data_IF_924779763563
#
_entry.id   IF_924779763563
#
_cell.length_a   1.000
_cell.length_b   1.000
_cell.length_c   1.000
_cell.angle_alpha   90.00
_cell.angle_beta   90.00
_cell.angle_gamma   90.00
#
_symmetry.space_group_name_H-M   'P 1'
#
loop_
_entity.id
_entity.type
_entity.pdbx_description
1 polymer ?
#
# COMPACT_ATOMS: atom_id res chain seq x y z
N UNK A 1 41.96 -41.85 -15.86
CA UNK A 1 41.01 -41.13 -16.15
C UNK A 1 40.32 -41.06 -14.76
N UNK A 2 39.91 -39.84 -14.52
CA UNK A 2 39.52 -39.21 -12.63
C UNK A 2 39.18 -38.00 -13.19
N UNK A 3 39.18 -37.13 -14.01
CA UNK A 3 39.32 -35.66 -13.31
C UNK A 3 38.00 -34.91 -14.34
N UNK A 4 37.84 -35.77 -15.43
CA UNK A 4 36.28 -35.24 -16.10
C UNK A 4 34.93 -35.67 -15.16
N UNK A 5 34.84 -36.31 -14.28
CA UNK A 5 33.75 -36.22 -13.85
C UNK A 5 33.28 -35.39 -12.79
N UNK A 6 34.16 -34.49 -12.10
CA UNK A 6 34.14 -33.43 -11.18
C UNK A 6 33.41 -32.18 -11.62
N UNK A 7 33.23 -32.39 -13.29
CA UNK A 7 32.73 -31.04 -13.73
C UNK A 7 31.31 -31.18 -14.38
N UNK A 8 30.83 -32.41 -14.11
CA UNK A 8 29.20 -32.40 -13.66
C UNK A 8 28.19 -32.10 -13.04
N UNK A 9 29.16 -32.00 -11.62
CA UNK A 9 28.83 -31.80 -10.05
C UNK A 9 28.60 -30.01 -9.71
N UNK A 10 28.54 -29.28 -10.75
CA UNK A 10 28.55 -27.92 -10.59
C UNK A 10 27.29 -26.95 -11.22
N UNK A 11 26.29 -27.76 -11.75
CA UNK A 11 24.97 -27.38 -12.64
C UNK A 11 23.94 -27.76 -12.29
N UNK A 12 23.15 -27.35 -11.13
CA UNK A 12 22.06 -27.22 -10.87
C UNK A 12 21.54 -26.82 -9.81
N UNK A 13 21.73 -25.72 -9.38
CA UNK A 13 20.88 -24.87 -7.65
C UNK A 13 19.35 -25.56 -7.70
N UNK A 14 19.44 -26.41 -7.22
CA UNK A 14 17.96 -27.22 -6.32
C UNK A 14 17.31 -25.39 -5.75
N UNK A 15 16.00 -25.47 -6.12
CA UNK A 15 14.77 -24.63 -5.18
C UNK A 15 14.95 -25.15 -4.34
N UNK A 16 15.34 -24.21 -3.17
CA UNK A 16 14.55 -24.10 -2.05
C UNK A 16 15.14 -22.71 -1.31
N UNK A 17 14.14 -22.23 -0.73
CA UNK A 17 13.26 -22.65 0.84
C UNK A 17 12.27 -22.02 0.76
N UNK A 18 11.37 -22.40 1.81
CA UNK A 18 10.47 -22.28 2.74
C UNK A 18 9.09 -23.23 2.62
N UNK A 19 9.54 -24.29 3.81
CA UNK A 19 9.54 -24.22 5.18
C UNK A 19 7.78 -24.15 5.55
N UNK A 20 6.89 -25.66 5.23
CA UNK A 20 6.15 -25.48 6.30
C UNK A 20 4.76 -24.75 6.19
N UNK A 21 3.80 -25.10 7.00
CA UNK A 21 3.36 -26.53 7.40
C UNK A 21 1.96 -27.25 6.97
N UNK A 22 1.61 -28.90 7.36
CA UNK A 22 0.46 -28.77 7.78
C UNK A 22 -0.84 -29.29 6.94
N UNK A 23 -1.09 -30.04 6.66
CA UNK A 23 -2.49 -30.76 6.44
C UNK A 23 -3.70 -30.38 7.16
N UNK A 24 -4.30 -29.11 6.58
CA UNK A 24 -5.39 -29.41 7.00
C UNK A 24 -6.37 -29.11 6.42
N UNK A 25 -7.23 -30.35 6.03
CA UNK A 25 -8.26 -30.34 4.99
C UNK A 25 -9.61 -29.33 5.32
N UNK A 26 -9.35 -28.22 4.09
CA UNK A 26 -9.90 -27.80 3.77
C UNK A 26 -10.26 -28.05 2.10
N UNK A 27 -11.79 -28.42 2.26
CA UNK A 27 -12.14 -28.50 0.97
C UNK A 27 -12.10 -27.29 0.06
N UNK A 28 -11.33 -27.17 -0.99
CA UNK A 28 -11.01 -25.86 -1.76
C UNK A 28 -12.82 -25.71 -2.61
N UNK A 29 -13.18 -25.00 -1.23
CA UNK A 29 -13.92 -23.80 -2.14
C UNK A 29 -13.67 -23.22 -3.42
N UNK A 30 -14.34 -23.17 -4.94
CA UNK A 30 -14.01 -22.54 -6.17
C UNK A 30 -13.33 -21.32 -5.71
N UNK A 31 -12.28 -20.89 -6.17
CA UNK A 31 -11.52 -19.90 -6.34
C UNK A 31 -12.58 -18.48 -6.32
N UNK A 32 -12.58 -17.23 -5.28
CA UNK A 32 -13.80 -16.63 -5.78
C UNK A 32 -13.62 -15.68 -7.34
N UNK A 33 -14.68 -15.54 -8.05
CA UNK A 33 -14.72 -14.48 -8.66
C UNK A 33 -13.50 -13.66 -8.49
N UNK A 34 -12.64 -13.44 -10.02
CA UNK A 34 -12.04 -12.48 -9.77
C UNK A 34 -12.83 -10.78 -9.09
N UNK A 35 -12.21 -10.42 -8.30
CA UNK A 35 -13.03 -8.84 -7.67
C UNK A 35 -13.26 -8.10 -9.23
N UNK A 36 -14.65 -7.71 -9.42
CA UNK A 36 -14.97 -6.70 -10.26
C UNK A 36 -13.61 -5.36 -10.52
N UNK A 37 -12.95 -5.08 -11.94
CA UNK A 37 -12.20 -3.72 -11.75
C UNK A 37 -12.12 -3.01 -11.12
N UNK A 38 -11.70 -2.74 -9.41
CA UNK A 38 -12.28 -1.56 -8.86
C UNK A 38 -11.24 -0.64 -9.76
N UNK A 39 -11.99 0.79 -10.35
CA UNK A 39 -11.16 1.39 -10.91
C UNK A 39 -10.47 2.53 -9.87
N UNK A 40 -8.82 2.15 -9.71
CA UNK A 40 -7.77 2.66 -9.31
C UNK A 40 -7.56 4.38 -9.68
N UNK A 41 -7.43 4.94 -8.80
CA UNK A 41 -7.04 6.41 -9.30
C UNK A 41 -5.87 6.91 -7.85
N UNK A 42 -5.05 7.58 -9.06
CA UNK A 42 -4.39 8.16 -8.02
C UNK A 42 -4.27 9.45 -7.43
N UNK A 43 -4.48 9.88 -6.65
CA UNK A 43 -4.90 11.22 -5.99
C UNK A 43 -3.30 11.92 -5.00
N UNK A 44 -3.28 12.93 -5.23
CA UNK A 44 -2.13 13.86 -4.11
C UNK A 44 -3.00 14.45 -3.35
N UNK A 45 -2.36 14.43 -1.94
CA UNK A 45 -2.74 14.31 -0.98
C UNK A 45 -1.43 15.51 0.06
N UNK A 46 -2.06 16.78 0.01
CA UNK A 46 -0.88 17.51 0.77
C UNK A 46 -1.46 17.83 2.02
N UNK A 47 -0.37 17.86 3.05
CA UNK A 47 -0.70 17.57 4.45
C UNK A 47 0.05 18.38 5.04
N UNK A 48 -0.11 19.23 6.36
CA UNK A 48 0.58 20.23 7.02
C UNK A 48 1.66 19.13 7.92
N UNK A 49 2.69 19.18 7.92
CA UNK A 49 3.60 18.36 8.38
C UNK A 49 4.14 19.56 9.84
N UNK A 50 3.67 19.90 10.61
CA UNK A 50 4.68 20.51 11.57
C UNK A 50 5.32 19.84 12.25
N UNK A 51 5.35 18.30 13.01
CA UNK A 51 5.96 17.49 13.51
C UNK A 51 5.52 16.17 13.07
N UNK A 52 7.06 14.90 13.07
CA UNK A 52 6.62 14.25 13.02
C UNK A 52 5.81 13.17 13.42
N UNK A 53 5.00 13.48 14.26
CA UNK A 53 3.90 12.77 14.92
C UNK A 53 2.74 13.30 13.70
N UNK A 54 2.26 14.53 13.19
CA UNK A 54 1.72 14.28 12.22
C UNK A 54 1.58 13.88 11.25
N UNK A 55 2.74 13.42 10.28
CA UNK A 55 2.80 12.47 9.73
C UNK A 55 2.48 11.22 9.66
N UNK A 56 2.92 10.67 10.93
CA UNK A 56 2.64 9.32 11.20
C UNK A 56 1.12 9.14 10.83
N UNK A 57 0.19 10.12 12.08
CA UNK A 57 -1.41 10.55 12.45
C UNK A 57 -1.74 10.37 10.48
N UNK A 58 -1.14 11.32 9.84
CA UNK A 58 -1.90 11.15 8.57
C UNK A 58 -1.92 10.09 7.89
N UNK A 59 -0.48 9.49 7.32
CA UNK A 59 -0.19 8.39 7.24
C UNK A 59 -1.35 6.86 7.43
N UNK A 60 -1.30 6.60 8.45
CA UNK A 60 -2.16 6.00 9.39
C UNK A 60 -3.35 6.35 9.16
N UNK A 61 -3.82 7.67 9.31
CA UNK A 61 -5.44 7.60 8.78
C UNK A 61 -5.66 7.42 7.14
N UNK A 62 -4.90 7.79 5.95
CA UNK A 62 -5.20 7.84 4.71
C UNK A 62 -4.97 6.27 4.77
N UNK A 63 -4.02 4.90 5.23
CA UNK A 63 -4.00 3.55 5.36
C UNK A 63 -5.12 3.05 5.56
N UNK A 64 -5.36 4.13 6.88
CA UNK A 64 -6.80 2.89 7.53
C UNK A 64 -7.83 3.76 7.12
N UNK A 65 -8.11 4.24 5.83
CA UNK A 65 -9.06 4.81 4.71
C UNK A 65 -9.76 3.42 4.09
N UNK A 66 -11.14 2.74 4.37
CA UNK A 66 -11.56 2.10 3.46
C UNK A 66 -11.26 2.06 1.85
N UNK A 67 -10.45 1.44 1.15
CA UNK A 67 -10.62 1.76 -0.38
C UNK A 67 -8.82 2.18 -0.70
N UNK A 68 -8.32 2.46 0.52
CA UNK A 68 -6.63 2.66 -0.10
C UNK A 68 -6.22 1.73 -0.28
N UNK A 69 -5.31 1.57 -1.23
CA UNK A 69 -4.65 0.19 -2.06
C UNK A 69 -2.76 0.32 -1.72
N UNK A 70 -2.58 2.02 -1.61
CA UNK A 70 -1.31 2.39 -1.05
C UNK A 70 -1.30 3.96 -0.85
N UNK A 71 -0.33 4.17 0.10
CA UNK A 71 -0.18 5.64 0.39
C UNK A 71 1.40 5.56 0.43
N UNK A 72 2.59 6.59 -0.64
CA UNK A 72 3.60 6.95 -0.23
C UNK A 72 3.65 8.40 -0.38
N UNK A 73 4.44 8.51 0.62
CA UNK A 73 5.00 10.23 0.47
C UNK A 73 6.22 10.22 -0.36
N UNK A 74 5.60 11.79 -1.43
CA UNK A 74 6.90 11.67 -2.77
C UNK A 74 7.30 13.00 -1.96
N UNK A 75 6.64 13.46 -1.06
CA UNK A 75 7.83 15.19 -1.18
C UNK A 75 7.51 15.20 1.00
N UNK A 76 8.76 15.15 1.50
CA UNK A 76 8.04 15.31 2.82
C UNK A 76 9.35 16.63 3.44
N UNK A 77 8.26 18.12 3.30
CA UNK A 77 8.86 18.95 4.14
C UNK A 77 8.56 19.11 5.42
N UNK A 78 9.54 18.57 6.22
CA UNK A 78 9.66 18.48 7.58
C UNK A 78 9.60 20.11 8.52
N UNK A 79 8.41 20.90 8.83
CA UNK A 79 7.87 22.48 9.27
C UNK A 79 7.55 22.77 8.30
N UNK A 80 6.84 21.96 7.15
CA UNK A 80 5.95 22.99 5.79
C UNK A 80 4.51 22.21 5.51
N UNK A 81 4.38 21.86 4.34
CA UNK A 81 3.13 21.28 3.94
C UNK A 81 3.95 19.62 3.02
N UNK A 82 3.84 18.78 3.62
CA UNK A 82 3.96 17.38 2.59
C UNK A 82 3.20 16.89 2.06
N UNK A 83 3.76 16.09 0.61
CA UNK A 83 2.73 15.63 -0.22
C UNK A 83 2.99 13.83 -0.39
N UNK A 84 1.81 13.47 -0.35
CA UNK A 84 1.68 11.71 -0.33
C UNK A 84 0.72 11.72 -1.19
N UNK A 85 0.74 10.48 -2.37
CA UNK A 85 0.68 9.75 -3.52
C UNK A 85 -0.34 8.70 -2.66
N UNK A 86 -1.61 9.11 -2.78
CA UNK A 86 -2.08 7.72 -2.68
C UNK A 86 -3.12 7.48 -3.63
N UNK A 87 -2.83 5.79 -3.98
CA UNK A 87 -3.75 5.10 -4.59
C UNK A 87 -4.67 4.39 -4.14
N UNK A 88 -6.35 4.84 -4.35
CA UNK A 88 -7.53 4.99 -3.61
C UNK A 88 -8.25 3.87 -5.23
N UNK A 89 -9.27 3.37 -4.45
CA UNK A 89 -10.34 2.30 -5.29
C UNK A 89 -11.33 2.99 -4.71
N UNK A 90 -12.23 4.09 -6.34
CA UNK A 90 -13.20 4.80 -5.85
C UNK A 90 -12.71 6.47 -6.14
N UNK A 91 -13.97 7.25 -5.64
CA UNK A 91 -13.68 8.61 -5.85
C UNK A 91 -13.04 9.39 -5.04
N UNK A 92 -12.82 10.15 -5.18
CA UNK A 92 -11.55 11.56 -4.04
C UNK A 92 -12.81 12.14 -3.15
N UNK A 93 -14.04 12.05 -3.24
CA UNK A 93 -14.87 12.31 -1.95
C UNK A 93 -15.45 11.38 -1.07
N UNK A 94 -15.34 9.91 -1.29
CA UNK A 94 -15.40 9.19 -0.48
C UNK A 94 -14.21 8.90 0.31
N UNK A 95 -13.04 9.05 0.23
CA UNK A 95 -11.82 9.24 0.61
C UNK A 95 -11.89 10.56 1.65
N UNK A 96 -12.00 11.81 1.16
CA UNK A 96 -12.34 13.02 1.94
C UNK A 96 -13.22 13.14 3.36
N UNK A 97 -14.33 12.21 2.94
CA UNK A 97 -15.59 11.60 4.10
C UNK A 97 -14.90 10.69 5.30
N UNK A 98 -13.66 9.80 4.68
CA UNK A 98 -13.87 9.09 5.48
C UNK A 98 -12.37 9.56 6.42
N UNK A 99 -11.52 10.63 5.97
CA UNK A 99 -10.80 11.26 6.84
C UNK A 99 -11.35 12.60 7.60
N UNK A 100 -12.87 12.96 7.21
CA UNK A 100 -12.93 14.20 7.92
C UNK A 100 -13.84 13.45 9.36
N UNK A 101 -14.39 12.05 8.84
CA UNK A 101 -14.82 11.30 10.07
C UNK A 101 -13.91 10.89 11.32
N UNK A 102 -12.67 10.74 10.67
CA UNK A 102 -11.08 10.49 11.53
C UNK A 102 -10.49 12.11 12.19
N UNK A 103 -11.78 13.11 12.04
CA UNK A 103 -11.32 14.25 12.65
C UNK A 103 -10.45 15.39 11.65
N UNK A 104 -10.10 14.86 10.67
CA UNK A 104 -9.36 15.31 9.85
C UNK A 104 -10.03 16.72 9.03
N UNK A 105 -9.66 17.92 9.02
CA UNK A 105 -10.31 18.94 8.22
C UNK A 105 -9.71 18.75 6.77
N UNK A 106 -10.16 18.29 5.87
CA UNK A 106 -10.08 18.01 4.12
C UNK A 106 -10.57 18.97 3.36
N UNK A 107 -9.95 19.83 2.59
CA UNK A 107 -10.18 20.53 1.72
C UNK A 107 -10.31 19.83 0.54
N UNK A 108 -11.32 19.62 -0.49
CA UNK A 108 -10.95 18.90 -1.66
C UNK A 108 -10.70 20.06 -2.97
N UNK A 109 -9.65 19.53 -3.76
CA UNK A 109 -9.48 19.93 -5.19
C UNK A 109 -9.59 18.94 -6.28
N UNK A 110 -8.75 19.53 -7.90
CA UNK A 110 -8.25 18.93 -8.74
C UNK A 110 -7.67 18.01 -8.94
N UNK A 111 -8.11 16.65 -8.20
CA UNK A 111 -7.27 15.15 -7.73
C UNK A 111 -6.04 15.22 -6.90
N UNK A 112 -6.55 16.45 -6.41
CA UNK A 112 -5.78 16.73 -4.62
C UNK A 112 -6.79 17.12 -3.56
N UNK A 113 -6.11 16.66 -2.77
CA UNK A 113 -6.93 16.87 -0.97
C UNK A 113 -6.51 17.58 -0.62
N UNK A 114 -5.97 19.04 0.61
CA UNK A 114 -5.26 18.94 1.05
C UNK A 114 -5.76 18.66 2.72
N UNK A 115 -4.99 17.96 3.88
CA UNK A 115 -5.94 18.01 4.79
C UNK A 115 -4.85 18.74 6.10
N UNK A 116 -5.58 18.89 7.34
CA UNK A 116 -4.75 19.12 8.30
C UNK A 116 -5.59 18.75 9.29
N UNK A 117 -5.00 18.83 10.57
CA UNK A 117 -5.33 18.88 12.00
C UNK A 117 -6.02 20.19 12.36
#
# INVERSE_FOLDING_TARGET
PGLAALIAAGQAPVAAPSAAPSAGATEAAPPPPPPPPVETRTFTVQFASPDAGAVDAALGAVRSAPGVKGASTTSLAVGGTSIMRVTYEGDLDTLAAALRARGWRVTVGSNALSIKR
#
